data_IF_255718421411
#
_entry.id   IF_255718421411
#
_cell.length_a   1.000
_cell.length_b   1.000
_cell.length_c   1.000
_cell.angle_alpha   90.00
_cell.angle_beta   90.00
_cell.angle_gamma   90.00
#
_symmetry.space_group_name_H-M   'P 1'
#
loop_
_entity.id
_entity.type
_entity.pdbx_description
1 polymer ?
#
# COMPACT_ATOMS: atom_id res chain seq x y z
N UNK A 1 22.63 -2.03 3.73
CA UNK A 1 22.26 -3.28 3.95
C UNK A 1 20.71 -3.41 3.59
N UNK A 2 20.66 -4.18 2.68
CA UNK A 2 19.27 -4.44 2.82
C UNK A 2 18.13 -5.41 4.07
N UNK A 3 17.61 -4.62 4.38
CA UNK A 3 16.53 -5.53 5.81
C UNK A 3 15.69 -5.46 5.11
N UNK A 4 14.70 -6.65 5.66
CA UNK A 4 13.96 -7.15 5.86
C UNK A 4 13.06 -7.16 6.65
N UNK A 5 11.82 -6.51 6.74
CA UNK A 5 10.37 -6.18 7.69
C UNK A 5 9.60 -7.10 7.47
N UNK A 6 9.02 -8.18 8.47
CA UNK A 6 7.51 -8.98 7.30
C UNK A 6 6.42 -8.61 8.98
N UNK A 7 5.46 -8.58 8.77
CA UNK A 7 4.25 -8.70 9.51
C UNK A 7 3.39 -8.99 8.82
N UNK A 8 2.00 -8.74 10.12
CA UNK A 8 0.66 -8.36 9.45
C UNK A 8 -0.02 -6.99 9.58
N UNK A 9 -0.92 -6.36 8.75
CA UNK A 9 -1.62 -5.53 8.87
C UNK A 9 -3.32 -5.76 9.30
N UNK A 10 -4.15 -4.56 9.84
CA UNK A 10 -5.32 -4.55 9.03
C UNK A 10 -5.75 -3.56 8.24
N UNK A 11 -6.95 -3.58 7.68
CA UNK A 11 -7.13 -2.48 6.91
C UNK A 11 -8.92 -2.23 6.91
N UNK A 12 -9.53 -0.81 7.11
CA UNK A 12 -10.65 -0.48 7.25
C UNK A 12 -10.70 0.48 5.99
N UNK A 13 -11.84 0.10 5.38
CA UNK A 13 -12.08 1.07 3.75
C UNK A 13 -13.16 1.54 3.88
N UNK A 14 -13.02 2.84 3.50
CA UNK A 14 -14.28 3.74 3.69
C UNK A 14 -14.13 4.15 1.68
N UNK A 15 -15.19 3.33 1.09
CA UNK A 15 -15.88 3.41 0.11
C UNK A 15 -16.59 4.69 -0.54
N UNK A 16 -16.07 5.98 -1.22
CA UNK A 16 -17.16 6.85 -1.79
C UNK A 16 -17.81 5.91 -3.83
N UNK A 17 -18.98 6.45 -3.47
CA UNK A 17 -19.62 6.17 -4.94
C UNK A 17 -18.76 6.14 -5.79
N UNK A 18 -18.61 5.38 -6.99
CA UNK A 18 -18.25 5.51 -8.15
C UNK A 18 -18.47 7.49 -9.01
N UNK A 19 -17.50 7.90 -9.19
CA UNK A 19 -17.51 9.39 -9.49
C UNK A 19 -17.87 9.18 -11.33
N UNK A 20 -17.26 8.10 -11.96
CA UNK A 20 -17.59 8.05 -13.17
C UNK A 20 -17.89 7.13 -13.71
N UNK A 21 -19.12 6.52 -14.81
CA UNK A 21 -19.43 5.61 -15.56
C UNK A 21 -20.17 5.22 -16.73
N UNK A 22 -18.47 4.93 -17.38
CA UNK A 22 -19.22 4.78 -18.98
C UNK A 22 -18.86 3.55 -19.45
N UNK A 23 -19.76 2.92 -19.82
CA UNK A 23 -19.13 1.37 -21.11
C UNK A 23 -19.12 0.49 -20.23
N UNK A 24 -20.07 0.35 -18.24
CA UNK A 24 -20.13 -0.35 -17.78
C UNK A 24 -18.62 -0.73 -16.90
N UNK A 25 -17.97 0.55 -17.46
CA UNK A 25 -16.59 0.63 -16.66
C UNK A 25 -16.46 2.19 -15.71
N UNK A 26 -16.25 1.19 -14.83
CA UNK A 26 -16.73 2.26 -12.89
C UNK A 26 -15.47 3.21 -12.49
N UNK A 27 -15.13 4.09 -12.50
CA UNK A 27 -14.28 4.73 -11.79
C UNK A 27 -14.52 5.03 -10.61
N UNK A 28 -13.82 4.93 -9.16
CA UNK A 28 -13.84 4.97 -7.86
C UNK A 28 -12.69 5.56 -6.90
N UNK A 29 -13.63 6.14 -6.39
CA UNK A 29 -12.63 6.79 -5.22
C UNK A 29 -12.35 6.03 -3.80
N UNK A 30 -11.26 5.74 -3.19
CA UNK A 30 -11.84 4.83 -1.99
C UNK A 30 -10.17 5.74 -0.30
N UNK A 31 -10.83 5.97 0.33
CA UNK A 31 -9.86 6.03 1.58
C UNK A 31 -9.62 4.58 2.77
N UNK A 32 -8.26 4.22 2.84
CA UNK A 32 -8.15 3.01 3.92
C UNK A 32 -7.02 3.91 4.84
N UNK A 33 -7.81 3.08 6.10
CA UNK A 33 -6.99 2.87 7.35
C UNK A 33 -6.56 1.68 7.50
N UNK A 34 -5.02 2.04 7.49
CA UNK A 34 -4.20 0.95 8.01
C UNK A 34 -3.68 0.86 9.69
N UNK A 35 -3.39 -0.27 10.08
CA UNK A 35 -2.90 -0.54 11.24
C UNK A 35 -2.32 -1.79 11.15
N UNK A 36 -0.45 -1.72 10.90
CA UNK A 36 0.99 -2.39 10.44
C UNK A 36 1.18 -2.99 12.67
N UNK A 37 1.37 -4.08 12.27
CA UNK A 37 2.04 -4.93 13.38
C UNK A 37 3.53 -5.50 13.12
N UNK A 38 4.22 -5.47 14.05
CA UNK A 38 5.42 -6.29 13.63
C UNK A 38 6.99 -5.01 13.32
N UNK A 39 7.85 -5.73 12.93
CA UNK A 39 9.22 -4.60 13.03
C UNK A 39 8.78 -3.61 11.95
N UNK A 40 7.50 -3.19 11.46
CA UNK A 40 6.68 -2.01 11.30
C UNK A 40 5.29 -1.97 12.29
N UNK A 41 5.75 -1.13 12.83
CA UNK A 41 4.72 -0.67 14.13
C UNK A 41 3.90 0.74 13.56
N UNK A 42 3.06 0.67 13.21
CA UNK A 42 2.78 2.08 12.05
C UNK A 42 1.42 2.16 12.36
N UNK A 43 0.98 3.31 11.90
CA UNK A 43 -0.50 3.54 10.97
C UNK A 43 -0.21 4.31 9.31
N UNK A 44 -0.90 3.70 8.77
CA UNK A 44 -1.13 3.72 7.27
C UNK A 44 -2.46 5.02 7.14
N UNK A 45 -2.49 5.88 6.24
CA UNK A 45 -4.03 6.88 5.72
C UNK A 45 -3.66 6.37 4.03
N UNK A 46 -4.24 5.94 3.46
CA UNK A 46 -4.48 5.56 2.32
C UNK A 46 -5.04 6.39 0.92
N UNK A 47 -4.96 7.31 -0.15
CA UNK A 47 -6.02 7.23 -0.89
C UNK A 47 -5.74 6.60 -2.31
N UNK A 48 -6.81 6.24 -2.70
CA UNK A 48 -6.66 5.27 -3.72
C UNK A 48 -7.96 5.63 -4.61
N UNK A 49 -7.73 5.51 -6.32
CA UNK A 49 -8.27 5.70 -7.45
C UNK A 49 -8.26 4.31 -8.01
N UNK A 50 -9.12 3.65 -8.96
CA UNK A 50 -9.77 2.53 -9.44
C UNK A 50 -10.35 2.66 -10.24
N UNK A 51 -9.88 1.86 -10.90
CA UNK A 51 -11.29 1.48 -12.21
C UNK A 51 -11.84 0.05 -12.22
N UNK A 52 -13.06 -0.43 -12.32
CA UNK A 52 -13.30 -1.29 -12.30
C UNK A 52 -14.25 -1.89 -13.73
N UNK A 53 -13.78 -2.80 -14.25
CA UNK A 53 -14.56 -3.32 -16.09
C UNK A 53 -15.37 -4.58 -15.53
N UNK A 54 -16.24 -4.51 -16.83
CA UNK A 54 -17.47 -5.39 -16.51
C UNK A 54 -16.74 -6.76 -16.47
N UNK A 55 -15.91 -7.20 -17.31
CA UNK A 55 -15.25 -8.05 -17.03
C UNK A 55 -14.79 -8.86 -15.67
N UNK A 56 -15.37 -10.01 -15.00
CA UNK A 56 -14.92 -10.49 -13.62
C UNK A 56 -13.44 -10.29 -13.50
N UNK A 57 -12.43 -10.27 -12.25
CA UNK A 57 -11.58 -9.73 -12.09
C UNK A 57 -10.49 -9.52 -13.09
N UNK A 58 -11.01 -8.35 -13.93
CA UNK A 58 -10.21 -7.25 -14.45
C UNK A 58 -10.48 -5.86 -14.07
N UNK A 59 -9.51 -4.95 -13.21
CA UNK A 59 -9.33 -4.19 -12.82
C UNK A 59 -8.20 -3.10 -12.93
N UNK A 60 -7.89 -2.09 -11.93
CA UNK A 60 -6.72 -1.27 -12.12
C UNK A 60 -6.93 -0.46 -11.11
N UNK A 61 -5.79 -0.83 -10.05
CA UNK A 61 -5.80 0.95 -9.27
C UNK A 61 -4.05 1.37 -8.90
N UNK A 62 -4.53 2.65 -8.48
CA UNK A 62 -3.18 3.37 -8.06
C UNK A 62 -3.67 4.39 -6.26
N UNK A 63 -2.58 3.97 -5.29
CA UNK A 63 -2.76 4.52 -4.41
C UNK A 63 -1.67 5.47 -3.76
N UNK A 64 -1.87 6.10 -2.99
CA UNK A 64 -0.37 7.10 -1.89
C UNK A 64 -1.41 7.35 -0.79
N UNK A 65 0.06 6.29 0.43
CA UNK A 65 -0.15 6.02 1.17
C UNK A 65 0.87 6.48 2.31
N UNK A 66 0.22 7.57 3.24
CA UNK A 66 1.11 7.94 4.38
C UNK A 66 1.28 7.02 5.40
N UNK A 67 3.22 6.64 6.28
CA UNK A 67 2.40 5.64 7.02
C UNK A 67 3.11 6.11 8.39
N UNK A 68 3.10 6.31 9.42
CA UNK A 68 3.43 6.99 10.65
C UNK A 68 3.24 5.98 11.57
N UNK A 69 4.89 5.96 12.55
CA UNK A 69 5.42 4.75 13.73
C UNK A 69 6.62 4.43 13.34
N UNK A 70 7.04 3.84 13.48
CA UNK A 70 8.58 3.13 13.69
C UNK A 70 8.11 2.24 12.90
N UNK A 71 10.08 1.64 11.87
CA UNK A 71 10.29 0.69 11.55
C UNK A 71 11.44 0.13 11.90
N UNK A 72 11.38 -1.00 12.41
CA UNK A 72 12.46 -1.72 12.82
C UNK A 72 13.46 -0.76 14.03
N UNK A 73 12.04 -0.20 15.06
CA UNK A 73 12.44 0.37 16.57
C UNK A 73 12.89 2.27 15.97
N UNK A 74 12.82 2.19 14.84
CA UNK A 74 13.34 4.04 14.06
C UNK A 74 12.16 4.39 13.58
N UNK A 75 11.56 5.78 14.12
CA UNK A 75 10.99 6.63 14.51
C UNK A 75 10.76 7.79 13.01
N UNK A 76 9.41 7.75 12.14
CA UNK A 76 9.49 8.85 11.75
C UNK A 76 8.12 8.67 10.85
N UNK A 77 8.32 9.14 9.44
CA UNK A 77 6.93 9.02 8.43
C UNK A 77 7.21 8.41 7.41
N UNK A 78 6.70 7.95 6.47
CA UNK A 78 7.31 7.93 4.83
C UNK A 78 6.04 7.24 3.72
N UNK A 79 6.03 7.43 2.35
CA UNK A 79 4.76 7.00 1.67
C UNK A 79 5.32 6.21 0.83
N UNK A 80 4.14 5.29 0.86
CA UNK A 80 4.32 4.38 0.21
C UNK A 80 3.13 4.97 -0.93
N UNK A 81 4.07 4.62 -2.39
CA UNK A 81 2.83 4.25 -3.77
C UNK A 81 2.70 2.86 -4.48
N UNK A 82 1.59 2.98 -4.80
CA UNK A 82 0.84 1.79 -4.89
C UNK A 82 0.59 1.95 -6.49
N UNK A 83 0.71 1.06 -7.69
CA UNK A 83 0.19 0.77 -8.46
C UNK A 83 -0.07 -0.92 -8.95
N UNK A 84 -1.33 -1.32 -8.87
CA UNK A 84 -1.91 -2.44 -8.98
C UNK A 84 -2.99 -2.64 -10.19
N UNK A 85 -2.58 -3.89 -11.28
CA UNK A 85 -3.44 -4.71 -12.10
C UNK A 85 -3.98 -5.57 -12.00
N UNK A 86 -4.93 -6.34 -12.24
CA UNK A 86 -5.85 -7.72 -12.84
C UNK A 86 -6.50 -7.62 -13.67
N UNK A 87 -6.22 -8.56 -14.45
CA UNK A 87 -6.31 -9.05 -15.80
C UNK A 87 -7.18 -10.37 -15.76
N UNK A 88 -8.24 -10.72 -15.40
CA UNK A 88 -8.93 -11.93 -15.52
C UNK A 88 -8.67 -12.86 -14.00
N UNK A 89 -8.19 -12.25 -13.20
CA UNK A 89 -7.60 -13.26 -11.88
C UNK A 89 -6.32 -12.99 -11.57
N UNK A 90 -5.65 -12.68 -12.62
CA UNK A 90 -4.26 -12.39 -12.39
C UNK A 90 -3.93 -11.19 -12.06
N UNK A 91 -3.04 -10.87 -10.87
CA UNK A 91 -3.07 -9.85 -10.23
C UNK A 91 -1.29 -9.42 -10.18
N UNK A 92 -1.12 -8.46 -10.16
CA UNK A 92 0.04 -7.71 -10.35
C UNK A 92 0.33 -6.15 -9.69
N UNK A 93 1.39 -6.55 -8.43
CA UNK A 93 1.32 -5.46 -7.29
C UNK A 93 2.82 -4.87 -7.72
N UNK A 94 2.97 -3.63 -7.46
CA UNK A 94 4.26 -2.98 -7.18
C UNK A 94 3.04 -1.64 -5.83
N UNK A 95 4.46 -1.62 -4.80
CA UNK A 95 3.92 -1.00 -3.78
C UNK A 95 5.73 -0.44 -3.12
N UNK A 96 6.46 0.74 -3.64
CA UNK A 96 7.20 1.38 -3.20
C UNK A 96 7.37 2.42 -2.31
N UNK A 97 8.33 2.73 -1.39
CA UNK A 97 8.84 3.88 -0.79
C UNK A 97 8.72 5.04 -1.91
N UNK A 98 8.41 5.89 -1.52
CA UNK A 98 8.43 7.23 -2.74
C UNK A 98 10.03 7.85 -1.85
N UNK A 99 10.84 8.15 -3.09
CA UNK A 99 11.77 8.60 -2.87
C UNK A 99 11.66 10.26 -2.08
N UNK A 100 12.45 9.94 -0.96
CA UNK A 100 12.94 11.44 -0.18
C UNK A 100 11.72 12.04 0.73
N UNK A 101 10.74 10.63 0.93
CA UNK A 101 9.43 10.89 1.49
C UNK A 101 9.32 10.54 3.01
N UNK A 102 10.86 10.20 3.03
CA UNK A 102 10.90 9.77 5.05
C UNK A 102 11.53 10.80 5.30
N UNK A 103 10.84 10.95 6.73
CA UNK A 103 11.19 12.32 7.98
C UNK A 103 11.92 11.19 9.43
N UNK A 104 12.14 11.85 9.99
CA UNK A 104 13.14 12.08 11.39
C UNK A 104 14.32 10.76 11.34
N UNK A 105 13.92 9.50 11.82
CA UNK A 105 15.14 8.54 11.83
C UNK A 105 15.10 7.57 10.70
N UNK A 106 13.84 7.88 10.13
CA UNK A 106 13.42 7.22 8.43
C UNK A 106 13.95 7.78 7.01
N UNK A 107 14.71 9.11 7.35
CA UNK A 107 14.98 9.73 5.98
C UNK A 107 15.97 9.17 5.38
N UNK A 108 16.16 9.00 4.04
CA UNK A 108 16.93 8.34 2.96
C UNK A 108 16.30 7.08 3.37
N UNK A 109 15.00 6.46 3.90
CA UNK A 109 14.21 5.42 3.35
C UNK A 109 13.86 5.13 2.18
N UNK A 110 14.31 3.83 1.26
CA UNK A 110 13.95 3.45 -0.06
C UNK A 110 13.36 2.02 0.57
N UNK A 111 12.75 1.55 -0.89
CA UNK A 111 12.68 0.05 -0.53
C UNK A 111 11.17 -0.10 -1.00
N UNK A 112 10.55 -1.52 -1.17
CA UNK A 112 9.70 -1.99 -1.60
C UNK A 112 8.92 -3.15 -0.80
N UNK A 113 7.39 -2.72 -1.06
CA UNK A 113 6.48 -3.74 0.07
C UNK A 113 5.83 -4.76 -1.01
N UNK A 114 5.57 -6.19 -0.61
CA UNK A 114 5.34 -7.11 -1.18
C UNK A 114 3.73 -7.22 -0.01
N UNK A 115 2.88 -7.30 -0.22
CA UNK A 115 1.54 -7.98 0.40
C UNK A 115 0.43 -9.57 -0.67
N UNK A 116 0.42 -10.09 0.76
CA UNK A 116 -0.28 -11.07 0.66
C UNK A 116 -1.19 -11.35 1.91
N UNK A 117 -2.43 -12.38 1.13
CA UNK A 117 -3.64 -12.35 1.74
C UNK A 117 -3.39 -14.22 2.30
N UNK A 118 -4.00 -14.07 3.29
CA UNK A 118 -4.05 -15.84 3.31
C UNK A 118 -5.19 -15.69 4.36
N UNK A 119 -6.27 -16.70 3.70
CA UNK A 119 -7.36 -17.08 4.82
C UNK A 119 -7.49 -15.59 5.39
N UNK A 120 -7.68 -14.89 4.44
CA UNK A 120 -8.57 -13.26 4.98
C UNK A 120 -7.69 -12.41 6.14
N UNK A 121 -6.18 -12.92 6.16
CA UNK A 121 -5.14 -11.93 7.05
C UNK A 121 -4.43 -11.46 6.15
N UNK A 122 -4.04 -10.30 6.52
CA UNK A 122 -3.14 -9.43 5.56
C UNK A 122 -1.81 -9.42 6.18
N UNK A 123 -0.62 -9.79 5.43
CA UNK A 123 0.70 -9.70 5.70
C UNK A 123 1.40 -8.66 4.54
N UNK A 124 2.48 -8.22 5.33
CA UNK A 124 3.29 -7.50 4.51
C UNK A 124 5.36 -8.15 4.43
N UNK A 125 5.51 -7.69 3.67
CA UNK A 125 6.74 -7.96 3.92
C UNK A 125 7.53 -6.99 2.86
N UNK A 126 8.49 -6.21 3.26
CA UNK A 126 8.74 -5.10 3.61
C UNK A 126 10.82 -5.40 3.25
N UNK A 127 11.42 -5.09 1.81
CA UNK A 127 12.85 -4.50 1.86
C UNK A 127 12.71 -3.32 1.43
N UNK A 128 14.16 -2.99 2.33
CA UNK A 128 14.35 -1.55 2.41
C UNK A 128 15.93 -1.58 2.85
N UNK A 129 15.98 -0.11 2.64
CA UNK A 129 17.54 0.60 2.99
C UNK A 129 16.98 1.67 3.62
N UNK A 130 17.98 2.23 4.66
CA UNK A 130 18.45 3.38 5.28
C UNK A 130 19.32 3.84 4.41
N UNK A 131 19.50 4.86 4.15
CA UNK A 131 20.68 6.35 3.28
C UNK A 131 21.70 6.29 4.49
N UNK A 132 22.52 6.04 4.54
CA UNK A 132 23.97 6.09 5.27
C UNK A 132 24.07 7.76 5.64
#
# INVERSE_FOLDING_TARGET
>A
MKINAKGTFEVTMKAEPPYDTVDGVALGRATFDKRFAGPLDATGTVTMLSARTPVNGSAGYVAIERVTGTLDGKHGTFVLQHSGTMNRGASTLSVTVVPDSGTGELAGLSGRMNIQIVEGKHFYELDFELGT
#
